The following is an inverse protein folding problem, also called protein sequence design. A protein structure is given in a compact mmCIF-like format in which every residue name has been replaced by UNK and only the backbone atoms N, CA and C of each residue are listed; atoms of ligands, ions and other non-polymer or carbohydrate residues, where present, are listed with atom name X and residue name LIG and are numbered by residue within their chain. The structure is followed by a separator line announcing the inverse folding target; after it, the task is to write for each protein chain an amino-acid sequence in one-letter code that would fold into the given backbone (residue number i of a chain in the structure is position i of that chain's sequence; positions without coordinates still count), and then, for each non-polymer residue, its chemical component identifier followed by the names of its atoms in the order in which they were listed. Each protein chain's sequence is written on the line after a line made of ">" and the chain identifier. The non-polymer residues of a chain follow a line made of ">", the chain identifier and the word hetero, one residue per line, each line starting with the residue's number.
data_IF_744157014063
#
_entry.id   IF_744157014063
#
_cell.length_a   1.000
_cell.length_b   1.000
_cell.length_c   1.000
_cell.angle_alpha   90.00
_cell.angle_beta   90.00
_cell.angle_gamma   90.00
#
_symmetry.space_group_name_H-M   'P 1'
#
loop_
_entity.id
_entity.type
_entity.pdbx_description
1 polymer ?
#
# COMPACT_ATOMS: atom_id res chain seq x y z
N UNK A 1 5.44 -6.05 22.39
CA UNK A 1 4.83 -6.34 21.37
C UNK A 1 3.71 -6.72 21.61
N UNK A 2 2.43 -6.74 20.97
CA UNK A 2 0.90 -7.34 20.68
C UNK A 2 1.17 -8.22 19.60
N UNK A 3 0.39 -9.04 20.06
CA UNK A 3 -0.31 -9.95 18.94
C UNK A 3 -1.23 -9.54 18.14
N UNK A 4 -1.18 -9.48 17.14
CA UNK A 4 -2.64 -9.13 15.62
C UNK A 4 -2.82 -9.95 14.94
N UNK A 5 -3.95 -9.69 14.87
CA UNK A 5 -4.73 -10.40 13.81
C UNK A 5 -5.57 -9.37 12.86
N UNK A 6 -5.84 -9.78 11.52
CA UNK A 6 -6.64 -8.44 10.43
C UNK A 6 -6.15 -7.29 9.97
N UNK A 7 -4.71 -6.91 10.64
CA UNK A 7 -3.98 -5.82 10.14
C UNK A 7 -2.82 -6.32 8.77
N UNK A 8 -2.55 -5.79 7.85
CA UNK A 8 -1.95 -6.27 6.94
C UNK A 8 -1.00 -4.98 6.15
N UNK A 9 0.09 -5.05 5.81
CA UNK A 9 0.78 -3.98 4.71
C UNK A 9 0.72 -4.22 3.33
N UNK A 10 0.11 -3.77 2.10
CA UNK A 10 -0.41 -4.02 0.94
C UNK A 10 1.12 -3.19 0.12
N UNK A 11 1.89 -3.79 -0.34
CA UNK A 11 3.00 -2.89 -1.02
C UNK A 11 2.35 -3.28 -2.04
N UNK A 12 2.51 -1.90 -2.97
CA UNK A 12 2.17 -1.17 -4.75
C UNK A 12 3.23 -0.37 -5.14
N UNK A 13 3.58 -0.57 -6.21
CA UNK A 13 5.01 0.35 -7.01
C UNK A 13 3.92 1.01 -7.90
N UNK A 14 4.32 2.53 -7.98
CA UNK A 14 3.63 3.69 -9.05
C UNK A 14 4.89 4.33 -9.42
N UNK A 15 4.54 4.57 -11.42
CA UNK A 15 5.63 5.04 -11.93
C UNK A 15 6.31 6.79 -11.43
N UNK A 16 5.73 7.12 -10.33
CA UNK A 16 6.16 8.30 -9.88
C UNK A 16 5.35 9.06 -8.60
N UNK A 17 6.18 10.17 -7.90
CA UNK A 17 6.10 10.27 -6.70
C UNK A 17 4.36 11.26 -6.64
N UNK A 18 4.42 11.93 -8.03
CA UNK A 18 3.05 12.55 -7.69
C UNK A 18 1.94 11.53 -8.24
N UNK A 19 1.92 10.34 -8.14
CA UNK A 19 1.06 9.23 -8.44
C UNK A 19 0.89 8.60 -7.16
N UNK A 20 2.16 8.71 -6.71
CA UNK A 20 2.13 7.73 -5.07
C UNK A 20 1.17 8.54 -4.37
N UNK A 21 1.53 10.10 -3.88
CA UNK A 21 0.96 10.83 -2.79
C UNK A 21 -0.29 11.05 -3.55
N UNK A 22 -0.71 11.02 -4.98
CA UNK A 22 -2.20 11.05 -4.54
C UNK A 22 -2.97 9.78 -4.65
N UNK A 23 -2.51 8.42 -5.12
CA UNK A 23 -3.16 7.22 -3.92
C UNK A 23 -3.12 7.16 -2.47
N UNK A 24 -2.04 7.52 -2.02
CA UNK A 24 -1.59 7.71 -0.37
C UNK A 24 -2.83 8.64 0.18
N UNK A 25 -2.99 9.93 -0.39
CA UNK A 25 -3.49 11.14 0.12
C UNK A 25 -5.16 10.63 0.10
N UNK A 26 -5.61 10.11 -0.93
CA UNK A 26 -6.91 9.29 -1.03
C UNK A 26 -7.48 8.30 -0.13
N UNK A 27 -6.62 7.70 -0.13
CA UNK A 27 -6.59 6.31 1.11
C UNK A 27 -6.81 6.73 2.40
N UNK A 28 -5.87 7.56 2.92
CA UNK A 28 -5.78 8.01 4.19
C UNK A 28 -6.92 8.96 4.63
N UNK A 29 -7.07 9.91 3.29
CA UNK A 29 -8.44 10.95 3.74
C UNK A 29 -9.87 9.99 3.73
N UNK A 30 -9.91 8.82 3.51
CA UNK A 30 -11.07 8.04 3.08
C UNK A 30 -11.28 6.58 4.36
N UNK A 31 -10.06 7.17 5.13
CA UNK A 31 -10.17 6.19 6.21
C UNK A 31 -10.13 4.86 5.63
N UNK A 32 -9.25 4.49 4.70
CA UNK A 32 -8.94 2.86 4.26
C UNK A 32 -7.49 2.57 5.04
N UNK A 33 -6.41 3.55 5.01
CA UNK A 33 -5.69 2.80 5.38
C UNK A 33 -5.28 4.15 6.31
N UNK A 34 -4.12 3.85 7.19
CA UNK A 34 -3.63 4.60 8.60
C UNK A 34 -2.55 4.93 8.14
N UNK A 35 -1.85 4.41 7.33
CA UNK A 35 -0.36 5.11 7.15
C UNK A 35 0.01 4.66 5.90
N UNK A 36 0.89 5.65 4.63
CA UNK A 36 1.33 5.04 3.89
C UNK A 36 2.80 5.56 3.62
N UNK A 37 3.17 4.54 3.13
CA UNK A 37 5.46 5.13 3.67
C UNK A 37 5.31 5.22 1.92
N UNK A 38 6.39 5.78 1.47
CA UNK A 38 6.33 5.83 -0.07
C UNK A 38 7.68 6.26 0.26
N UNK A 39 8.67 4.84 -1.09
CA UNK A 39 10.14 4.83 -0.92
C UNK A 39 9.74 5.46 -2.49
N UNK A 40 11.01 6.84 -2.38
CA UNK A 40 10.73 7.12 -3.85
C UNK A 40 12.55 6.37 -4.95
N UNK A 41 13.13 6.57 -6.33
CA UNK A 41 13.63 5.63 -6.29
C UNK A 41 14.24 4.24 -6.66
N UNK A 42 12.84 3.59 -6.50
CA UNK A 42 13.37 1.99 -6.45
C UNK A 42 13.69 1.49 -7.88
N UNK A 43 14.35 0.55 -7.61
CA UNK A 43 14.78 0.38 -9.19
C UNK A 43 14.52 -1.16 -9.20
N UNK A 44 13.15 -1.55 -10.26
CA UNK A 44 12.69 -3.03 -10.46
C UNK A 44 12.97 -3.13 -11.49
N UNK A 45 13.28 -4.68 -11.45
CA UNK A 45 13.53 -5.19 -12.43
C UNK A 45 13.03 -6.50 -12.73
N UNK A 46 12.38 -6.42 -14.04
CA UNK A 46 11.19 -7.65 -14.06
C UNK A 46 11.10 -8.36 -16.02
N UNK A 47 10.74 -9.36 -16.02
CA UNK A 47 10.32 -9.84 -17.72
C UNK A 47 9.22 -9.37 -17.84
N UNK A 48 9.33 -8.58 -19.12
CA UNK A 48 7.62 -8.26 -19.96
C UNK A 48 7.46 -8.19 -21.17
N UNK A 49 6.82 -8.94 -21.62
CA UNK A 49 7.12 -9.60 -23.18
C UNK A 49 8.36 -9.97 -23.23
N UNK A 50 8.80 -10.77 -22.76
CA UNK A 50 9.88 -11.61 -22.94
C UNK A 50 11.37 -10.81 -22.97
N UNK A 51 10.81 -9.68 -22.52
CA UNK A 51 12.12 -8.78 -22.49
C UNK A 51 12.36 -8.10 -21.06
N UNK A 52 13.74 -8.03 -20.53
CA UNK A 52 14.13 -7.76 -19.21
C UNK A 52 14.18 -6.31 -18.98
N UNK A 53 13.17 -5.56 -18.53
CA UNK A 53 12.92 -4.33 -18.38
C UNK A 53 13.44 -3.82 -16.74
N UNK A 54 14.42 -2.45 -16.69
CA UNK A 54 14.49 -1.77 -15.53
C UNK A 54 13.95 -0.48 -15.46
N UNK A 55 13.24 0.17 -13.91
CA UNK A 55 12.34 0.96 -14.40
C UNK A 55 12.66 1.48 -13.12
N UNK A 56 12.82 3.00 -12.71
CA UNK A 56 12.59 3.67 -11.62
C UNK A 56 11.37 3.78 -10.87
N UNK A 57 10.84 3.05 -9.74
CA UNK A 57 9.66 3.08 -9.54
C UNK A 57 9.34 4.12 -8.08
N UNK A 58 8.16 4.32 -7.47
CA UNK A 58 8.17 4.38 -5.92
C UNK A 58 7.48 3.28 -5.79
N UNK A 59 7.66 2.58 -4.20
CA UNK A 59 7.04 2.02 -3.88
C UNK A 59 6.33 2.24 -2.71
N UNK A 60 5.02 2.17 -2.04
CA UNK A 60 3.95 2.17 -1.60
C UNK A 60 4.37 1.29 -0.19
N UNK A 61 4.23 1.54 0.93
CA UNK A 61 3.48 0.29 2.03
C UNK A 61 2.33 0.83 2.62
N UNK A 62 1.13 0.47 2.09
CA UNK A 62 0.00 0.49 2.61
C UNK A 62 -0.65 -0.07 3.98
N UNK A 63 -0.71 0.74 5.29
CA UNK A 63 -0.59 0.23 6.80
C UNK A 63 -2.45 -0.05 6.86
N UNK A 64 -2.45 -1.36 6.63
CA UNK A 64 -4.71 -0.97 7.02
C UNK A 64 -4.98 -2.35 7.59
N UNK A 65 -6.06 -2.69 7.71
CA UNK A 65 -6.69 -4.18 8.36
C UNK A 65 -7.74 -4.90 7.10
N UNK A 66 -7.30 -6.06 7.38
CA UNK A 66 -8.63 -7.15 6.22
C UNK A 66 -9.39 -6.92 5.68
N UNK A 67 -10.64 -6.09 6.68
CA UNK A 67 -12.03 -5.70 6.15
C UNK A 67 -11.87 -4.73 4.76
N UNK A 68 -10.50 -4.20 4.65
CA UNK A 68 -11.35 -2.30 3.74
C UNK A 68 -9.93 -3.33 2.25
N UNK A 69 -9.20 -4.43 2.63
CA UNK A 69 -7.89 -5.06 1.36
C UNK A 69 -8.85 -4.31 -0.03
N UNK A 70 -10.07 -5.26 -0.11
CA UNK A 70 -11.07 -5.00 -1.31
C UNK A 70 -11.34 -3.72 -2.02
N UNK A 71 -11.41 -2.35 -0.52
CA UNK A 71 -11.76 -1.36 -0.96
C UNK A 71 -10.73 -0.70 -1.54
N UNK A 72 -9.58 -1.20 -1.19
CA UNK A 72 -8.21 -0.41 -1.13
C UNK A 72 -7.72 -0.93 -2.42
N UNK A 73 -8.27 -2.07 -2.68
CA UNK A 73 -8.06 -2.61 -4.55
C UNK A 73 -8.64 -1.77 -5.16
N UNK A 74 -9.79 -1.69 -5.29
CA UNK A 74 -10.40 -1.06 -6.18
C UNK A 74 -9.97 0.51 -6.39
N UNK A 75 -9.65 1.02 -5.18
CA UNK A 75 -9.45 2.01 -5.51
C UNK A 75 -8.08 2.76 -6.10
N UNK A 76 -7.18 1.71 -5.26
CA UNK A 76 -5.62 2.13 -6.52
C UNK A 76 -6.00 1.67 -7.66
N UNK A 77 -6.92 1.07 -8.96
CA UNK A 77 -7.06 0.36 -9.79
C UNK A 77 -7.75 1.49 -10.47
N UNK A 78 -8.62 2.53 -9.88
CA UNK A 78 -9.09 3.63 -10.02
C UNK A 78 -8.14 5.00 -10.64
N UNK A 79 -7.22 5.00 -9.23
CA UNK A 79 -6.30 5.99 -9.41
C UNK A 79 -4.51 5.66 -10.28
N UNK A 80 -4.65 3.98 -10.25
CA UNK A 80 -3.12 3.80 -10.85
C UNK A 80 -2.90 3.71 -12.07
N UNK A 81 -2.18 3.92 -12.94
CA UNK A 81 -2.03 4.30 -14.43
C UNK A 81 -1.78 3.13 -15.10
N UNK A 82 -1.52 1.98 -14.37
CA UNK A 82 -0.97 0.38 -15.36
C UNK A 82 -2.24 0.10 -15.11
N UNK A 83 -2.29 -0.90 -16.26
CA UNK A 83 -3.61 -1.88 -16.73
C UNK A 83 -3.18 -3.10 -15.12
N UNK A 84 -1.85 -3.59 -14.88
CA UNK A 84 -1.96 -4.51 -14.19
C UNK A 84 -0.73 -3.69 -12.86
N UNK A 85 -1.70 -3.34 -11.94
CA UNK A 85 -0.56 -2.99 -10.85
C UNK A 85 0.24 -3.45 -9.69
N UNK A 86 1.23 -3.57 -8.93
CA UNK A 86 1.27 -4.68 -8.38
C UNK A 86 0.64 -4.56 -6.89
N UNK A 87 -0.36 -5.41 -6.44
CA UNK A 87 -0.75 -4.99 -5.27
C UNK A 87 -0.44 -6.59 -4.57
N UNK A 88 0.01 -6.57 -3.61
CA UNK A 88 0.94 -7.68 -2.62
C UNK A 88 0.32 -7.28 -1.29
N UNK A 89 -0.27 -8.33 -0.60
CA UNK A 89 -0.26 -8.22 0.71
C UNK A 89 0.32 -8.84 1.56
N UNK A 90 1.25 -8.47 2.92
CA UNK A 90 2.04 -9.17 3.82
C UNK A 90 1.03 -8.69 5.32
N UNK A 91 1.37 -10.00 5.71
CA UNK A 91 0.55 -10.14 7.26
C UNK A 91 0.95 -9.57 8.04
N UNK A 92 0.70 -8.74 9.11
CA UNK A 92 1.22 -8.31 10.46
C UNK A 92 1.21 -8.95 11.51
N UNK A 93 2.13 -9.38 11.79
CA UNK A 93 2.09 -10.40 13.16
C UNK A 93 1.84 -9.99 14.27
N UNK A 94 2.73 -8.75 14.53
CA UNK A 94 2.68 -8.23 16.14
C UNK A 94 3.23 -7.09 15.61
N UNK A 95 2.78 -5.97 16.78
CA UNK A 95 2.67 -4.36 16.97
C UNK A 95 3.07 -3.89 17.90
N UNK A 96 3.90 -2.74 18.31
CA UNK A 96 3.79 -2.23 19.43
C UNK A 96 2.29 -1.95 19.93
N UNK A 97 1.92 -2.06 21.16
CA UNK A 97 0.41 -1.91 21.41
C UNK A 97 0.20 -0.17 21.14
N UNK A 98 0.82 0.88 21.55
CA UNK A 98 0.36 2.21 21.37
C UNK A 98 -0.22 2.25 19.78
N UNK A 99 0.97 2.28 18.74
CA UNK A 99 0.98 2.32 17.46
C UNK A 99 -0.27 1.77 16.48
N UNK A 100 -0.64 0.11 17.36
CA UNK A 100 -1.58 -0.64 16.68
C UNK A 100 -2.86 0.45 17.25
N UNK A 101 -2.83 0.62 18.58
CA UNK A 101 -4.19 1.47 18.90
C UNK A 101 -4.42 2.63 18.27
N UNK A 102 -3.23 3.23 17.80
CA UNK A 102 -3.61 4.31 17.02
C UNK A 102 -4.04 3.82 15.36
N UNK A 103 -3.48 3.17 14.90
CA UNK A 103 -3.90 2.57 13.31
C UNK A 103 -5.33 2.20 13.87
N UNK A 104 -5.50 1.47 14.81
CA UNK A 104 -7.17 1.17 14.06
C UNK A 104 -7.91 2.08 14.59
N UNK A 105 -7.36 3.40 15.85
CA UNK A 105 -8.46 4.32 15.83
C UNK A 105 -9.14 5.42 14.52
N UNK A 106 -7.81 5.39 13.89
CA UNK A 106 -7.85 6.34 12.50
C UNK A 106 -8.59 5.90 11.50
N UNK A 107 -8.80 4.25 11.36
CA UNK A 107 -9.17 3.57 10.38
C UNK A 107 -10.99 3.88 10.46
N UNK A 108 -11.42 3.64 9.24
CA UNK A 108 -12.98 3.69 9.28
C UNK A 108 -13.15 2.12 10.13
N UNK A 109 -14.79 3.04 10.83
CA UNK A 109 -15.50 1.83 11.26
C UNK A 109 -16.50 1.27 10.73
#
# INVERSE_FOLDING_TARGET
>A
MKKIENFNILICNTPNIENAKLIAHNLVKEKLAACVNLFNGMTSIYEWEGNIEEETEVTMLIKSKSEFLNLIEERIIELHPYDTPEIIELKVVSSNTKYFEWMNGVLKN
#
